data_IF_302667767290
#
_entry.id   IF_302667767290
#
_cell.length_a   1.000
_cell.length_b   1.000
_cell.length_c   1.000
_cell.angle_alpha   90.00
_cell.angle_beta   90.00
_cell.angle_gamma   90.00
#
_symmetry.space_group_name_H-M   'P 1'
#
loop_
_entity.id
_entity.type
_entity.pdbx_description
1 polymer ?
#
# COMPACT_ATOMS: atom_id res chain seq x y z
N UNK A 1 -7.39 9.64 5.23
CA UNK A 1 -8.35 8.95 6.30
C UNK A 1 -8.67 7.77 6.92
N UNK A 2 -8.53 6.84 8.06
CA UNK A 2 -9.41 5.59 8.35
C UNK A 2 -9.89 5.49 9.22
N UNK A 3 -10.78 5.18 9.68
CA UNK A 3 -11.34 4.92 11.44
C UNK A 3 -10.97 3.11 11.48
N UNK A 4 -10.64 2.99 12.79
CA UNK A 4 -10.16 1.57 12.86
C UNK A 4 -11.01 1.24 14.16
N UNK A 5 -11.48 -0.14 13.83
CA UNK A 5 -12.18 -0.35 15.26
C UNK A 5 -10.74 -0.97 16.02
N UNK A 6 -11.19 -0.74 17.29
CA UNK A 6 -9.60 -1.48 18.32
C UNK A 6 -9.55 -2.88 18.24
N UNK A 7 -10.79 -3.90 17.99
CA UNK A 7 -11.39 -4.98 17.95
C UNK A 7 -10.87 -6.00 16.91
N UNK A 8 -10.07 -5.15 15.68
CA UNK A 8 -10.28 -5.68 14.26
C UNK A 8 -9.10 -4.84 13.62
N UNK A 9 -8.07 -4.34 14.22
CA UNK A 9 -7.30 -3.62 13.25
C UNK A 9 -6.47 -4.32 11.90
N UNK A 10 -5.92 -5.29 12.44
CA UNK A 10 -5.39 -6.11 11.39
C UNK A 10 -6.08 -6.21 10.01
N UNK A 11 -7.39 -6.48 10.15
CA UNK A 11 -8.13 -7.06 9.38
C UNK A 11 -8.70 -5.70 8.71
N UNK A 12 -9.01 -5.00 9.01
CA UNK A 12 -9.55 -3.55 8.61
C UNK A 12 -8.24 -2.91 7.78
N UNK A 13 -7.30 -2.77 8.23
CA UNK A 13 -5.64 -2.24 7.21
C UNK A 13 -5.79 -3.41 6.20
N UNK A 14 -5.79 -5.02 6.37
CA UNK A 14 -5.68 -5.78 5.02
C UNK A 14 -6.29 -5.60 4.44
N UNK A 15 -8.04 -5.10 4.79
CA UNK A 15 -9.01 -4.69 3.39
C UNK A 15 -9.00 -3.45 2.85
N UNK A 16 -8.39 -2.33 4.05
CA UNK A 16 -7.58 -0.69 3.30
C UNK A 16 -6.74 -1.01 2.50
N UNK A 17 -5.83 -1.84 2.55
CA UNK A 17 -4.23 -1.92 1.72
C UNK A 17 -5.12 -3.06 0.46
N UNK A 18 -6.31 -4.14 0.27
CA UNK A 18 -7.12 -4.94 -0.77
C UNK A 18 -7.44 -3.75 -1.47
N UNK A 19 -8.39 -3.06 -1.09
CA UNK A 19 -9.31 -1.72 -1.90
C UNK A 19 -8.24 -0.82 -2.45
N UNK A 20 -7.30 -0.41 -2.03
CA UNK A 20 -6.08 0.21 -2.64
C UNK A 20 -5.60 -0.60 -3.78
N UNK A 21 -4.87 -1.58 -3.85
CA UNK A 21 -4.57 -2.77 -4.82
C UNK A 21 -5.89 -3.05 -5.95
N UNK A 22 -6.80 -3.17 -5.37
CA UNK A 22 -8.16 -3.44 -6.34
C UNK A 22 -7.89 -1.90 -7.28
N UNK A 23 -7.84 -0.67 -6.69
CA UNK A 23 -7.53 0.68 -7.40
C UNK A 23 -6.91 0.15 -8.65
N UNK A 24 -5.37 -0.07 -8.53
CA UNK A 24 -4.33 -0.34 -9.20
C UNK A 24 -4.83 -0.73 -9.92
N UNK A 25 -5.00 -2.22 -10.12
CA UNK A 25 -5.59 -3.28 -10.94
C UNK A 25 -6.58 -3.20 -11.73
N UNK A 26 -7.22 -1.94 -11.61
CA UNK A 26 -8.34 -1.17 -12.80
C UNK A 26 -7.69 -0.17 -13.28
N UNK A 27 -6.41 0.39 -13.38
CA UNK A 27 -5.85 1.62 -13.44
C UNK A 27 -6.26 2.77 -13.20
N UNK A 28 -7.18 3.04 -11.94
CA UNK A 28 -8.23 3.72 -10.95
C UNK A 28 -6.95 4.48 -9.90
N UNK A 29 -6.01 5.63 -10.56
CA UNK A 29 -4.88 5.76 -10.26
C UNK A 29 -5.36 7.03 -9.04
N UNK A 30 -6.52 7.78 -9.45
CA UNK A 30 -6.85 8.65 -8.38
C UNK A 30 -7.54 8.04 -7.82
N UNK A 31 -8.38 7.10 -7.94
CA UNK A 31 -9.18 6.56 -6.15
C UNK A 31 -7.87 5.88 -5.38
N UNK A 32 -6.82 5.24 -5.95
CA UNK A 32 -5.76 4.62 -5.14
C UNK A 32 -5.33 5.70 -4.49
N UNK A 33 -4.88 6.70 -5.03
CA UNK A 33 -3.81 7.85 -4.65
C UNK A 33 -5.25 8.67 -3.39
N UNK A 34 -6.50 8.73 -3.39
CA UNK A 34 -7.24 9.14 -2.78
C UNK A 34 -7.31 8.83 -1.17
N UNK A 35 -6.83 7.18 -1.45
CA UNK A 35 -6.85 6.68 0.10
C UNK A 35 -5.14 7.20 0.88
N UNK A 36 -4.78 7.50 0.68
CA UNK A 36 -3.43 7.92 0.78
C UNK A 36 -3.82 9.36 1.75
N UNK A 37 -3.62 9.28 2.51
CA UNK A 37 -4.25 10.40 3.21
C UNK A 37 -2.79 11.93 3.40
N UNK A 38 -1.92 11.04 3.46
CA UNK A 38 -0.76 12.37 3.86
C UNK A 38 0.99 12.04 3.34
N UNK A 39 1.51 12.71 2.50
CA UNK A 39 2.88 12.43 2.37
C UNK A 39 3.89 11.37 3.08
N UNK A 40 4.59 10.95 3.07
CA UNK A 40 5.52 10.03 3.15
C UNK A 40 6.40 11.10 4.70
N UNK A 41 7.64 10.55 5.21
CA UNK A 41 8.70 11.40 5.43
C UNK A 41 9.61 11.90 4.95
N UNK A 42 9.78 12.02 3.45
CA UNK A 42 10.29 12.27 2.57
C UNK A 42 9.32 13.35 1.52
N UNK A 43 8.39 13.71 2.28
CA UNK A 43 7.25 14.62 1.41
C UNK A 43 6.75 13.54 0.02
N UNK A 44 7.45 12.51 -0.19
CA UNK A 44 6.11 11.91 -1.15
C UNK A 44 4.86 11.68 -0.96
N UNK A 45 4.23 11.82 -2.19
CA UNK A 45 2.95 11.06 -2.25
C UNK A 45 2.88 10.26 -3.26
N UNK A 46 2.50 8.35 -2.77
CA UNK A 46 2.85 7.44 -4.26
C UNK A 46 1.54 7.92 -5.02
N UNK A 47 1.90 8.54 -6.16
CA UNK A 47 0.68 8.59 -7.34
C UNK A 47 1.18 7.60 -8.32
N UNK A 48 0.64 7.97 -9.65
CA UNK A 48 0.49 7.48 -11.07
C UNK A 48 1.55 7.16 -10.95
N UNK A 49 2.39 8.02 -11.36
CA UNK A 49 3.77 8.35 -11.73
C UNK A 49 4.87 7.54 -11.03
N UNK A 50 5.20 7.86 -9.94
CA UNK A 50 5.72 7.62 -8.82
C UNK A 50 5.82 5.46 -8.48
N UNK A 51 4.69 5.15 -8.89
CA UNK A 51 4.27 3.70 -8.77
C UNK A 51 4.50 3.03 -9.40
N UNK A 52 4.52 3.93 -11.12
CA UNK A 52 4.20 3.65 -12.36
C UNK A 52 6.25 2.91 -12.51
N UNK A 53 6.57 4.32 -12.20
CA UNK A 53 8.56 4.45 -12.17
C UNK A 53 9.23 2.99 -11.45
N UNK A 54 8.54 2.47 -10.16
CA UNK A 54 8.66 1.74 -9.28
C UNK A 54 8.95 0.45 -9.77
N UNK A 55 7.61 0.39 -10.58
CA UNK A 55 7.32 -1.15 -11.30
C UNK A 55 8.36 -1.31 -12.66
N UNK A 56 8.09 -0.30 -13.53
CA UNK A 56 9.00 0.26 -14.54
C UNK A 56 10.70 -0.81 -13.97
N UNK A 57 11.19 0.16 -12.87
CA UNK A 57 12.78 -0.02 -12.34
C UNK A 57 12.58 -1.38 -12.11
N UNK A 58 11.81 -1.88 -11.78
CA UNK A 58 11.88 -3.23 -11.03
C UNK A 58 12.05 -4.64 -11.86
N UNK A 59 11.29 -4.35 -13.24
CA UNK A 59 11.43 -5.06 -14.02
C UNK A 59 12.21 -4.61 -15.03
N UNK A 60 13.31 -3.61 -14.94
CA UNK A 60 14.03 -3.52 -16.02
C UNK A 60 13.57 -3.14 -17.19
N UNK A 61 12.28 -2.87 -17.51
CA UNK A 61 11.89 -2.60 -18.90
C UNK A 61 10.81 -1.91 -18.84
N UNK A 62 10.36 -0.88 -20.27
CA UNK A 62 9.26 -0.21 -20.44
C UNK A 62 8.36 -1.03 -21.06
N UNK A 63 7.99 -2.22 -20.55
CA UNK A 63 6.96 -3.35 -20.85
C UNK A 63 5.32 -3.05 -20.40
N UNK A 64 4.39 -3.17 -21.22
CA UNK A 64 3.38 -3.09 -20.58
C UNK A 64 3.26 -4.05 -19.45
N UNK A 65 2.96 -3.25 -17.96
CA UNK A 65 2.69 -3.80 -16.56
C UNK A 65 1.55 -4.36 -16.41
N UNK A 66 0.84 -4.85 -15.81
CA UNK A 66 -0.38 -5.14 -15.03
C UNK A 66 -0.28 -5.59 -13.86
N UNK A 67 -0.72 -4.69 -12.76
CA UNK A 67 -0.74 -4.91 -11.25
C UNK A 67 -2.10 -5.63 -11.24
N UNK A 68 -2.59 -6.92 -10.51
CA UNK A 68 -3.62 -7.62 -10.23
C UNK A 68 -3.82 -7.54 -8.69
N UNK A 69 -5.36 -7.64 -8.77
CA UNK A 69 -5.85 -7.25 -7.50
C UNK A 69 -6.14 -9.04 -7.18
N UNK A 70 -4.79 -9.46 -6.51
CA UNK A 70 -4.47 -10.40 -5.90
C UNK A 70 -5.17 -10.42 -4.29
N UNK A 71 -5.53 -11.72 -4.17
CA UNK A 71 -6.03 -11.29 -2.43
C UNK A 71 -4.75 -11.14 -1.50
N UNK A 72 -4.95 -9.91 -0.71
CA UNK A 72 -3.62 -9.72 0.15
C UNK A 72 -3.67 -11.00 0.96
N UNK A 73 -4.38 -12.26 1.37
CA UNK A 73 -3.36 -12.96 2.31
C UNK A 73 -2.24 -13.67 1.40
N UNK A 74 -2.53 -14.02 0.32
CA UNK A 74 -1.17 -14.29 -0.74
C UNK A 74 -0.18 -13.62 -1.67
N UNK A 75 -0.30 -12.04 -0.78
CA UNK A 75 0.66 -11.34 -0.86
C UNK A 75 1.89 -11.07 -0.18
N UNK A 76 2.02 -12.15 0.71
CA UNK A 76 3.11 -12.04 1.53
C UNK A 76 2.92 -10.81 3.20
N UNK A 77 2.06 -10.86 3.31
CA UNK A 77 1.23 -9.51 4.06
C UNK A 77 2.51 -9.80 5.49
N UNK A 78 2.72 -8.37 5.97
CA UNK A 78 3.07 -8.28 7.01
C UNK A 78 2.45 -6.95 8.50
N UNK A 79 1.83 -7.39 9.29
CA UNK A 79 1.50 -6.72 10.17
C UNK A 79 2.54 -6.18 11.65
N UNK A 80 2.66 -5.38 11.55
CA UNK A 80 3.36 -4.59 13.11
C UNK A 80 2.59 -3.05 13.82
N UNK A 81 2.25 -3.76 14.57
CA UNK A 81 1.96 -2.61 15.60
C UNK A 81 3.02 -2.01 16.43
N UNK A 82 2.95 -0.28 16.54
CA UNK A 82 4.78 0.39 16.75
C UNK A 82 4.26 0.84 18.26
N UNK A 83 5.57 0.68 18.74
CA UNK A 83 5.54 1.86 20.03
C UNK A 83 4.70 2.82 20.45
N UNK A 84 4.66 3.68 19.30
CA UNK A 84 4.02 4.88 19.51
C UNK A 84 2.33 4.82 18.84
N UNK A 85 1.61 3.66 18.84
CA UNK A 85 0.86 3.11 18.64
C UNK A 85 0.40 3.57 16.92
N UNK A 86 1.18 3.66 16.25
CA UNK A 86 1.31 3.90 14.54
C UNK A 86 0.93 2.12 14.17
N UNK A 87 0.56 1.66 13.03
CA UNK A 87 0.70 0.15 12.62
C UNK A 87 1.18 0.33 11.04
N UNK A 88 2.29 -0.84 10.69
CA UNK A 88 2.76 -0.86 9.38
C UNK A 88 2.19 -2.15 9.26
N UNK A 89 1.84 -2.58 7.54
CA UNK A 89 1.12 -3.33 7.03
C UNK A 89 1.69 -3.22 5.27
N UNK A 90 3.39 -4.12 5.52
CA UNK A 90 4.14 -4.52 4.49
C UNK A 90 3.17 -5.66 3.19
N UNK A 91 2.95 -5.96 2.13
CA UNK A 91 3.26 -7.14 1.33
C UNK A 91 3.65 -6.43 -0.08
N UNK A 92 3.72 -7.90 -0.99
CA UNK A 92 4.62 -7.96 -2.19
C UNK A 92 3.52 -7.66 -3.18
N UNK A 93 4.12 -6.19 -4.09
CA UNK A 93 3.19 -6.44 -5.30
C UNK A 93 2.59 -7.15 -6.51
N UNK A 94 1.60 -8.00 -6.28
CA UNK A 94 1.23 -8.58 -7.70
C UNK A 94 1.00 -7.84 -8.94
N UNK A 95 1.90 -8.23 -9.84
CA UNK A 95 2.43 -7.74 -11.20
C UNK A 95 2.44 -8.87 -12.36
N UNK A 96 2.16 -8.74 -13.54
CA UNK A 96 2.49 -9.80 -14.55
C UNK A 96 1.55 -10.82 -14.63
N UNK A 97 0.97 -10.91 -13.07
CA UNK A 97 0.72 -12.45 -13.06
C UNK A 97 1.43 -13.55 -12.13
N UNK A 98 2.56 -12.69 -11.39
CA UNK A 98 3.24 -12.90 -10.46
C UNK A 98 3.24 -12.73 -9.14
N UNK A 99 3.55 -13.11 -8.30
CA UNK A 99 3.76 -12.23 -6.92
C UNK A 99 5.06 -11.85 -6.66
N UNK A 100 5.49 -10.50 -6.85
CA UNK A 100 7.16 -10.12 -7.00
C UNK A 100 7.25 -9.69 -5.47
N UNK A 101 8.69 -9.53 -5.43
CA UNK A 101 9.17 -8.78 -3.76
C UNK A 101 9.27 -7.43 -3.75
N UNK A 102 8.54 -6.53 -4.55
CA UNK A 102 8.17 -5.39 -4.98
C UNK A 102 7.52 -5.06 -3.69
N UNK A 103 8.00 -4.70 -2.52
CA UNK A 103 7.69 -4.42 -1.14
C UNK A 103 6.30 -2.86 -1.12
N UNK A 104 5.36 -3.18 -0.80
CA UNK A 104 4.45 -2.14 -0.80
C UNK A 104 4.35 -1.61 0.98
N UNK A 105 4.76 -0.64 1.28
CA UNK A 105 4.70 -0.31 3.09
C UNK A 105 4.01 0.53 3.71
N UNK A 106 2.80 0.36 3.82
CA UNK A 106 2.14 1.31 4.32
C UNK A 106 2.15 1.57 6.12
N UNK A 107 2.02 2.80 6.10
CA UNK A 107 2.17 3.32 7.37
C UNK A 107 0.80 3.91 7.98
N UNK A 108 0.08 3.70 9.04
CA UNK A 108 -0.98 4.06 9.76
C UNK A 108 -0.42 4.79 11.31
N UNK A 109 -0.53 6.28 11.07
CA UNK A 109 0.00 6.76 11.73
C UNK A 109 -1.52 7.32 12.41
N UNK A 110 -1.41 7.80 13.64
CA UNK A 110 -2.30 7.91 14.64
C UNK A 110 -2.71 9.28 14.77
N UNK A 111 -4.28 9.81 14.36
CA UNK A 111 -4.23 11.37 14.55
C UNK A 111 -5.19 11.81 16.00
N UNK A 112 -5.60 10.66 15.92
CA UNK A 112 -7.05 10.86 17.24
C UNK A 112 -7.68 9.54 17.79
N UNK A 113 -7.69 9.29 19.03
CA UNK A 113 -8.41 8.23 19.25
C UNK A 113 -8.48 7.01 18.10
N UNK A 114 -9.22 6.69 17.02
CA UNK A 114 -9.26 5.53 16.23
C UNK A 114 -9.10 6.15 15.02
N UNK A 115 -9.12 7.66 14.65
CA UNK A 115 -8.62 7.70 12.98
C UNK A 115 -6.91 7.71 12.98
N UNK A 116 -6.93 7.50 11.70
CA UNK A 116 -5.31 7.15 11.23
C UNK A 116 -4.99 7.91 9.55
N UNK A 117 -4.49 8.51 9.28
CA UNK A 117 -3.61 8.57 8.16
C UNK A 117 -3.03 7.80 7.75
N UNK A 118 -3.18 7.24 6.52
CA UNK A 118 -2.62 6.01 5.96
C UNK A 118 -1.74 6.71 4.78
N UNK A 119 -0.47 6.46 5.11
CA UNK A 119 0.82 6.68 3.99
C UNK A 119 1.47 5.35 3.65
N UNK A 120 2.45 5.78 1.95
CA UNK A 120 3.02 4.71 1.99
C UNK A 120 4.47 5.08 2.24
N UNK A 121 5.26 4.60 2.78
CA UNK A 121 6.14 4.40 3.13
C UNK A 121 7.32 4.54 1.69
N UNK A 122 7.41 3.40 1.31
CA UNK A 122 8.09 3.09 0.07
C UNK A 122 7.41 1.56 -0.70
N UNK A 123 7.68 2.26 -1.90
CA UNK A 123 7.74 0.76 -3.14
C UNK A 123 8.79 0.66 -3.56
N UNK A 124 9.73 -0.44 -2.63
CA UNK A 124 10.74 -0.97 -3.10
C UNK A 124 11.20 -2.42 -3.13
N UNK A 125 12.67 -3.09 -3.31
CA UNK A 125 12.88 -4.40 -3.09
C UNK A 125 13.91 -3.98 -1.77
N UNK A 126 13.20 -5.32 -0.69
CA UNK A 126 14.01 -5.10 0.65
C UNK A 126 15.24 -5.93 0.45
#
# INVERSE_FOLDING_TARGET
MVQLSPQNVELELKAYCQKWLLFLSQGDFEQANALISAPNNYGARWGKQEITEAVIDYFDSESNYQIQNTEMSLCTPEFLECDDGSFLYGFYLPVNGEITDLTVEFEFSRISDNEFSATINDIHVL
#
